data_IF_873179685978
#
_entry.id   IF_873179685978
#
_cell.length_a   1.000
_cell.length_b   1.000
_cell.length_c   1.000
_cell.angle_alpha   90.00
_cell.angle_beta   90.00
_cell.angle_gamma   90.00
#
_symmetry.space_group_name_H-M   'P 1'
#
loop_
_entity.id
_entity.type
_entity.pdbx_description
1 polymer ?
#
# COMPACT_ATOMS: atom_id res chain seq x y z
N UNK A 1 1.48 11.64 -4.37
CA UNK A 1 -0.12 11.24 -3.30
C UNK A 1 -0.76 11.92 -3.97
N UNK A 2 -2.33 11.43 -4.74
CA UNK A 2 -3.26 12.29 -5.16
C UNK A 2 -3.97 11.39 -4.87
N UNK A 3 -5.60 11.93 -4.10
CA UNK A 3 -6.86 11.60 -3.72
C UNK A 3 -7.33 12.04 -4.72
N UNK A 4 -8.49 11.10 -5.12
CA UNK A 4 -9.46 11.32 -5.71
C UNK A 4 -10.91 10.74 -4.60
N UNK A 5 -11.40 11.19 -4.62
CA UNK A 5 -12.31 10.44 -3.15
C UNK A 5 -11.99 10.09 -2.63
N UNK A 6 -12.55 8.75 -2.11
CA UNK A 6 -12.31 7.56 -1.57
C UNK A 6 -11.05 6.53 -1.39
N UNK A 7 -10.15 6.95 -2.97
CA UNK A 7 -9.13 6.39 -3.21
C UNK A 7 -7.62 6.82 -2.72
N UNK A 8 -7.10 6.62 -2.29
CA UNK A 8 -5.54 7.05 -2.52
C UNK A 8 -4.47 6.25 -2.95
N UNK A 9 -3.59 7.31 -3.82
CA UNK A 9 -2.44 6.90 -4.56
C UNK A 9 -1.44 6.98 -4.33
N UNK A 10 -0.13 6.06 -4.21
CA UNK A 10 0.85 5.97 -3.93
C UNK A 10 1.73 5.03 -4.61
N UNK A 11 2.94 5.26 -4.43
CA UNK A 11 4.40 5.37 -5.46
C UNK A 11 5.22 4.31 -4.75
N UNK A 12 5.78 2.63 -5.35
CA UNK A 12 6.24 1.93 -4.39
C UNK A 12 7.41 2.62 -4.78
N UNK A 13 8.04 3.73 -5.18
CA UNK A 13 9.51 4.21 -4.64
C UNK A 13 9.64 5.03 -3.76
N UNK A 14 8.27 5.18 -3.09
CA UNK A 14 8.37 5.97 -1.53
C UNK A 14 9.31 5.86 -0.69
N UNK A 15 10.33 6.83 -0.49
CA UNK A 15 10.86 6.79 0.10
C UNK A 15 10.89 6.83 2.19
N UNK A 16 11.85 6.51 3.05
CA UNK A 16 11.59 6.54 4.36
C UNK A 16 10.76 7.73 5.14
N UNK A 17 11.20 8.58 4.52
CA UNK A 17 10.18 10.02 5.05
C UNK A 17 8.76 9.94 4.08
N UNK A 18 8.60 9.79 3.12
CA UNK A 18 7.14 9.69 2.51
C UNK A 18 6.56 8.75 3.17
N UNK A 19 6.85 7.51 3.48
CA UNK A 19 6.26 6.50 4.08
C UNK A 19 5.99 7.40 5.51
N UNK A 20 6.19 7.93 6.12
CA UNK A 20 5.94 8.32 7.88
C UNK A 20 5.43 9.80 7.45
N UNK A 21 4.91 10.18 6.36
CA UNK A 21 4.25 11.54 5.60
C UNK A 21 3.04 10.80 5.59
N UNK A 22 3.15 9.86 4.83
CA UNK A 22 2.02 8.80 4.32
C UNK A 22 1.19 8.32 5.74
N UNK A 23 1.64 7.48 6.36
CA UNK A 23 1.45 6.89 7.65
C UNK A 23 0.12 8.45 8.51
N UNK A 24 1.31 10.00 8.54
CA UNK A 24 0.33 10.53 9.61
C UNK A 24 -0.54 11.61 8.78
N UNK A 25 -0.35 11.20 6.89
CA UNK A 25 -1.70 11.17 6.23
C UNK A 25 -2.72 10.08 6.51
N UNK A 26 -2.99 9.29 6.38
CA UNK A 26 -3.92 8.25 6.48
C UNK A 26 -4.04 7.82 8.22
N UNK A 27 -3.64 7.96 9.26
CA UNK A 27 -3.80 7.82 10.24
C UNK A 27 -5.09 8.06 10.59
N UNK A 28 -5.58 9.65 11.04
CA UNK A 28 -6.52 10.23 11.19
C UNK A 28 -7.68 10.29 10.44
N UNK A 29 -7.38 9.42 8.93
CA UNK A 29 -8.42 9.88 7.55
C UNK A 29 -9.30 8.24 7.42
N UNK A 30 -8.07 6.90 7.91
CA UNK A 30 -8.43 6.02 7.35
C UNK A 30 -10.09 5.70 7.44
N UNK A 31 -10.94 5.85 8.22
CA UNK A 31 -11.91 5.63 8.08
C UNK A 31 -12.71 6.15 6.54
N UNK A 32 -12.76 6.99 6.42
CA UNK A 32 -12.66 7.55 4.52
C UNK A 32 -12.09 6.77 3.47
N UNK A 33 -11.04 6.46 4.17
CA UNK A 33 -10.38 5.57 2.39
C UNK A 33 -10.63 4.21 2.30
N UNK A 34 -11.50 3.70 1.22
CA UNK A 34 -12.11 2.89 0.67
C UNK A 34 -10.68 2.24 -0.15
N UNK A 35 -10.02 2.11 -0.34
CA UNK A 35 -8.87 1.84 -1.47
C UNK A 35 -7.78 2.72 -1.46
N UNK A 36 -6.48 2.01 -1.36
CA UNK A 36 -5.25 2.14 -1.85
C UNK A 36 -4.67 1.23 -2.88
N UNK A 37 -4.71 2.27 -4.16
CA UNK A 37 -3.89 2.10 -5.50
C UNK A 37 -1.88 2.46 -5.61
N UNK A 38 -1.46 1.48 -6.04
CA UNK A 38 -0.52 1.69 -6.41
C UNK A 38 -0.01 2.14 -7.96
N UNK A 39 -0.04 3.54 -8.17
CA UNK A 39 0.05 4.13 -9.81
C UNK A 39 1.74 4.21 -9.95
N UNK A 40 2.38 3.30 -9.93
CA UNK A 40 3.64 3.19 -11.00
C UNK A 40 3.96 1.73 -11.06
N UNK A 41 4.89 1.91 -12.15
CA UNK A 41 5.76 0.55 -12.22
C UNK A 41 6.33 -0.26 -10.79
N UNK A 42 5.95 -1.38 -10.98
CA UNK A 42 5.66 -2.36 -10.17
C UNK A 42 7.33 -2.93 -10.06
N UNK A 43 8.06 -2.50 -11.14
CA UNK A 43 9.41 -2.73 -11.22
C UNK A 43 10.47 -2.37 -10.44
N UNK A 44 10.22 -1.09 -8.93
CA UNK A 44 10.86 -0.90 -8.16
C UNK A 44 10.27 -1.25 -6.65
N UNK A 45 10.53 -2.27 -6.41
CA UNK A 45 10.45 -2.63 -4.59
C UNK A 45 11.81 -1.53 -3.85
N UNK A 46 11.00 -0.60 -3.36
CA UNK A 46 12.05 0.43 -2.20
C UNK A 46 12.32 0.54 -1.31
N UNK A 47 11.17 0.27 -0.86
CA UNK A 47 10.70 0.14 0.67
C UNK A 47 10.07 -1.24 1.46
N UNK A 48 11.15 -1.67 2.59
CA UNK A 48 9.77 -2.54 3.19
C UNK A 48 9.07 -2.05 4.63
N UNK A 49 9.30 -0.76 4.23
CA UNK A 49 8.48 0.01 5.17
C UNK A 49 7.00 0.32 5.08
N UNK A 50 6.90 0.61 3.70
CA UNK A 50 6.05 0.87 3.02
C UNK A 50 4.77 -0.26 2.83
N UNK A 51 5.23 -1.41 2.87
CA UNK A 51 4.87 -2.63 3.33
C UNK A 51 4.28 -3.07 4.41
N UNK A 52 5.16 -3.04 5.11
CA UNK A 52 5.19 -2.94 6.98
C UNK A 52 3.42 -1.71 7.23
N UNK A 53 3.64 -0.40 6.34
CA UNK A 53 2.55 0.25 7.19
C UNK A 53 1.18 -0.03 6.02
N UNK A 54 1.26 -0.37 4.95
CA UNK A 54 0.34 -0.99 3.65
C UNK A 54 -0.72 -2.61 4.58
N UNK A 55 0.24 -3.22 5.06
CA UNK A 55 -0.61 -4.33 5.90
C UNK A 55 -1.32 -3.76 7.24
N UNK A 56 -0.13 -3.06 7.81
CA UNK A 56 -1.20 -2.75 9.30
C UNK A 56 -2.21 -2.11 9.03
N UNK A 57 -2.08 -1.15 8.29
CA UNK A 57 -3.54 -0.48 7.44
C UNK A 57 -4.76 -1.35 6.58
N UNK A 58 -4.47 -2.72 6.32
CA UNK A 58 -5.40 -3.63 6.03
C UNK A 58 -5.65 -4.49 7.39
N UNK A 59 -5.00 -4.40 8.36
CA UNK A 59 -4.83 -4.82 9.78
C UNK A 59 -6.08 -4.24 10.52
N UNK A 60 -5.87 -3.07 10.45
CA UNK A 60 -6.36 -1.53 11.53
C UNK A 60 -8.00 -1.61 10.57
N UNK A 61 -8.23 -1.77 9.10
CA UNK A 61 -9.34 -1.86 8.72
C UNK A 61 -9.03 -2.67 7.74
N UNK A 62 -9.61 -3.83 8.03
CA UNK A 62 -10.15 -5.14 7.16
C UNK A 62 -10.74 -4.95 5.71
N UNK A 63 -11.45 -4.17 5.67
CA UNK A 63 -12.68 -4.08 4.84
C UNK A 63 -11.71 -3.04 3.05
N UNK A 64 -10.94 -2.30 3.90
CA UNK A 64 -9.70 -1.56 3.18
C UNK A 64 -9.61 -2.29 1.52
N UNK A 65 -9.73 -2.04 0.35
CA UNK A 65 -9.07 -2.68 -0.87
C UNK A 65 -7.43 -2.54 -0.75
N UNK A 66 -6.77 -2.96 -0.79
CA UNK A 66 -5.38 -2.93 -1.32
C UNK A 66 -4.93 -3.93 -1.82
N UNK A 67 -5.47 -3.91 -3.48
CA UNK A 67 -4.75 -5.41 -4.54
C UNK A 67 -2.99 -5.77 -4.28
N UNK A 68 -2.44 -4.98 -4.06
CA UNK A 68 -0.94 -5.28 -3.74
C UNK A 68 -0.79 -6.43 -2.18
N UNK A 69 -1.69 -6.24 -1.58
CA UNK A 69 -1.57 -6.64 -0.30
C UNK A 69 -3.14 -8.04 -0.46
N UNK A 70 -4.19 -7.67 -0.97
CA UNK A 70 -4.82 -8.49 -1.77
C UNK A 70 -4.98 -9.43 -2.42
N UNK A 71 -3.44 -9.80 -3.17
CA UNK A 71 -3.95 -10.59 -4.42
C UNK A 71 -2.46 -10.80 -4.59
N UNK A 72 -1.92 -11.77 -5.18
CA UNK A 72 -0.65 -12.17 -5.89
C UNK A 72 0.12 -10.96 -6.90
N UNK A 73 1.15 -10.52 -6.62
CA UNK A 73 1.55 -9.30 -7.35
C UNK A 73 2.72 -9.81 -8.44
N UNK A 74 2.68 -9.74 -9.58
CA UNK A 74 3.20 -9.65 -10.91
C UNK A 74 4.51 -8.12 -10.42
N UNK A 75 6.01 -8.84 -10.37
CA UNK A 75 6.56 -7.67 -10.39
C UNK A 75 8.06 -8.09 -11.78
N UNK A 76 7.92 -7.19 -12.37
CA UNK A 76 9.86 -7.21 -13.33
C UNK A 76 10.65 -7.68 -12.72
N UNK A 77 10.86 -7.24 -11.44
CA UNK A 77 12.11 -7.81 -10.78
C UNK A 77 12.10 -9.00 -10.14
N UNK A 78 10.86 -9.47 -9.83
CA UNK A 78 10.86 -10.22 -8.68
C UNK A 78 9.94 -11.79 -9.22
N UNK A 79 9.56 -11.61 -10.26
CA UNK A 79 8.44 -12.50 -10.72
C UNK A 79 7.35 -12.09 -10.01
N UNK A 80 6.48 -13.58 -10.00
CA UNK A 80 5.42 -13.61 -9.19
C UNK A 80 5.36 -13.35 -7.66
N UNK A 81 5.00 -12.23 -6.97
CA UNK A 81 5.01 -12.87 -5.41
C UNK A 81 3.76 -13.24 -4.77
N UNK A 82 3.95 -14.07 -4.35
CA UNK A 82 2.86 -14.81 -3.50
C UNK A 82 2.59 -14.17 -1.72
N UNK A 83 1.74 -13.99 -1.33
CA UNK A 83 1.68 -13.13 0.04
C UNK A 83 0.71 -14.88 1.08
N UNK A 84 1.93 -15.02 1.70
CA UNK A 84 1.72 -16.27 2.79
C UNK A 84 0.98 -15.76 3.95
N UNK A 85 -0.53 -15.77 3.69
CA UNK A 85 -1.32 -15.19 5.02
C UNK A 85 -1.47 -16.54 6.04
N UNK A 86 -1.24 -16.17 7.29
CA UNK A 86 -2.03 -17.22 8.72
C UNK A 86 -2.75 -16.72 9.69
N UNK A 87 -4.04 -16.70 9.15
CA UNK A 87 -5.07 -16.98 10.12
C UNK A 87 -4.62 -16.31 11.50
#
# INVERSE_FOLDING_TARGET
MTIDGDILEIELSTDIKGVIELKNFIAPRLEYIEEIKVIQDTSIFASSALFGLLHSVKKTKPSIVIEMIDNDVECDQYGLIHWVRHD
#
